data_IF_330890902397
#
_entry.id   IF_330890902397
#
_cell.length_a   1.000
_cell.length_b   1.000
_cell.length_c   1.000
_cell.angle_alpha   90.00
_cell.angle_beta   90.00
_cell.angle_gamma   90.00
#
_symmetry.space_group_name_H-M   'P 1'
#
loop_
_entity.id
_entity.type
_entity.pdbx_description
1 polymer ?
#
# COMPACT_ATOMS: atom_id res chain seq x y z
N UNK A 1 -38.53 9.82 -20.32
CA UNK A 1 -37.71 9.61 -19.16
C UNK A 1 -36.40 9.57 -19.21
N UNK A 2 -35.47 10.11 -18.77
CA UNK A 2 -34.04 10.41 -19.20
C UNK A 2 -33.63 10.11 -17.95
N UNK A 3 -33.16 8.78 -18.06
CA UNK A 3 -32.19 8.06 -17.11
C UNK A 3 -31.15 8.57 -16.62
N UNK A 4 -31.07 9.66 -15.34
CA UNK A 4 -29.58 10.08 -14.85
C UNK A 4 -29.23 9.27 -13.77
N UNK A 5 -28.70 8.15 -14.14
CA UNK A 5 -27.90 7.04 -13.61
C UNK A 5 -26.21 8.05 -13.67
N UNK A 6 -26.10 8.55 -12.59
CA UNK A 6 -25.27 8.99 -12.35
C UNK A 6 -23.76 8.37 -12.24
N UNK A 7 -22.91 8.66 -13.46
CA UNK A 7 -21.86 8.28 -14.07
C UNK A 7 -20.42 8.37 -13.74
N UNK A 8 -20.92 8.55 -12.26
CA UNK A 8 -19.49 9.62 -11.21
C UNK A 8 -18.89 8.59 -10.70
N UNK A 9 -18.16 7.62 -11.54
CA UNK A 9 -17.09 6.49 -10.93
C UNK A 9 -16.05 7.49 -10.69
N UNK A 10 -15.64 7.95 -9.62
CA UNK A 10 -14.30 8.23 -9.80
C UNK A 10 -13.50 7.58 -10.22
N UNK A 11 -12.55 7.85 -10.70
CA UNK A 11 -11.44 6.75 -11.62
C UNK A 11 -10.90 6.13 -10.25
N UNK A 12 -10.88 4.73 -10.02
CA UNK A 12 -9.86 4.27 -8.80
C UNK A 12 -8.70 4.81 -9.21
N UNK A 13 -8.11 4.65 -7.98
CA UNK A 13 -6.48 5.66 -8.48
C UNK A 13 -6.00 4.39 -9.22
N UNK A 14 -5.15 4.86 -10.00
CA UNK A 14 -4.35 3.33 -11.12
C UNK A 14 -3.33 3.83 -10.57
N UNK A 15 -3.68 2.15 -9.82
CA UNK A 15 -1.78 1.14 -9.54
C UNK A 15 -1.28 0.96 -10.34
N UNK A 16 -0.61 1.98 -10.36
CA UNK A 16 1.03 1.70 -11.24
C UNK A 16 1.75 1.00 -11.50
N UNK A 17 1.29 -0.31 -10.06
CA UNK A 17 1.97 -1.62 -10.15
C UNK A 17 1.60 -2.57 -10.50
N UNK A 18 0.03 -2.20 -11.01
CA UNK A 18 -0.73 -3.35 -11.68
C UNK A 18 -0.30 -3.94 -12.37
N UNK A 19 -0.60 -5.49 -12.83
CA UNK A 19 -0.42 -6.23 -14.14
C UNK A 19 1.51 -6.54 -14.07
N UNK A 20 2.11 -6.00 -13.58
CA UNK A 20 3.77 -6.38 -13.49
C UNK A 20 3.56 -7.56 -13.27
N UNK A 21 4.41 -8.54 -13.54
CA UNK A 21 4.98 -9.69 -13.17
C UNK A 21 5.64 -9.62 -11.60
N UNK A 22 5.20 -10.57 -10.76
CA UNK A 22 5.80 -10.67 -9.46
C UNK A 22 7.68 -10.41 -9.29
N UNK A 23 7.89 -11.15 -10.73
CA UNK A 23 9.32 -11.24 -10.81
C UNK A 23 10.08 -10.03 -11.03
N UNK A 24 9.18 -9.31 -12.01
CA UNK A 24 9.49 -8.44 -12.40
C UNK A 24 9.75 -6.67 -11.64
N UNK A 25 8.50 -7.20 -10.98
CA UNK A 25 8.48 -6.13 -9.83
C UNK A 25 9.46 -6.02 -8.61
N UNK A 26 9.88 -7.74 -8.20
CA UNK A 26 10.82 -8.20 -6.88
C UNK A 26 12.43 -7.36 -7.70
N UNK A 27 12.68 -7.84 -9.05
CA UNK A 27 13.98 -7.18 -9.30
C UNK A 27 13.98 -6.01 -9.41
N UNK A 28 12.84 -5.22 -9.66
CA UNK A 28 12.58 -3.61 -9.94
C UNK A 28 12.97 -3.19 -8.17
N UNK A 29 12.22 -3.96 -7.71
CA UNK A 29 12.61 -3.51 -5.88
C UNK A 29 13.92 -4.05 -5.50
N UNK A 30 14.59 -4.37 -5.83
CA UNK A 30 15.99 -5.42 -5.37
C UNK A 30 17.02 -4.03 -6.22
N UNK A 31 16.74 -3.38 -7.52
CA UNK A 31 17.64 -2.70 -7.96
C UNK A 31 17.76 -1.37 -6.86
N UNK A 32 16.46 -0.93 -7.01
CA UNK A 32 15.90 0.31 -6.07
C UNK A 32 16.43 0.34 -4.68
N UNK A 33 16.31 -1.07 -4.05
CA UNK A 33 17.09 -0.95 -2.39
C UNK A 33 19.08 -0.99 -3.18
N UNK A 34 19.14 -1.64 -4.04
CA UNK A 34 20.51 -1.22 -4.18
C UNK A 34 20.93 0.39 -4.52
N UNK A 35 20.12 0.81 -5.16
CA UNK A 35 20.45 2.52 -5.68
C UNK A 35 20.58 3.15 -4.38
N UNK A 36 19.22 2.80 -3.49
CA UNK A 36 19.09 4.01 -2.47
C UNK A 36 19.99 3.38 -0.97
N UNK A 37 21.00 2.47 -1.12
CA UNK A 37 21.23 1.50 -0.09
C UNK A 37 20.61 1.35 1.00
N UNK A 38 19.15 1.01 0.64
CA UNK A 38 18.58 0.21 1.30
C UNK A 38 18.07 -1.03 1.28
N UNK A 39 19.32 -2.16 0.92
CA UNK A 39 19.41 -3.68 0.90
C UNK A 39 19.47 -4.27 2.25
N UNK A 40 19.42 -3.70 3.13
CA UNK A 40 19.00 -4.40 5.10
C UNK A 40 17.71 -4.23 5.22
N UNK A 41 16.74 -3.67 4.43
CA UNK A 41 15.45 -3.82 4.44
C UNK A 41 14.51 -4.44 3.25
N UNK A 42 15.30 -4.92 2.23
CA UNK A 42 15.07 -5.51 0.84
C UNK A 42 14.10 -6.66 1.20
N UNK A 43 13.81 -7.53 1.89
CA UNK A 43 13.08 -8.44 2.39
C UNK A 43 11.90 -7.81 2.68
N UNK A 44 11.55 -6.66 3.70
CA UNK A 44 10.46 -5.98 3.97
C UNK A 44 9.95 -4.91 2.87
N UNK A 45 10.91 -4.31 1.85
CA UNK A 45 10.60 -3.73 0.72
C UNK A 45 9.52 -4.44 -0.37
N UNK A 46 10.33 -5.36 -0.90
CA UNK A 46 9.49 -7.12 -1.09
C UNK A 46 8.21 -7.44 -0.82
N UNK A 47 8.00 -7.44 0.38
CA UNK A 47 6.56 -7.84 0.91
C UNK A 47 5.60 -6.30 0.84
N UNK A 48 6.27 -5.48 1.23
CA UNK A 48 5.38 -3.54 0.81
C UNK A 48 5.09 -4.10 -0.61
N UNK A 49 5.98 -4.19 -1.59
CA UNK A 49 6.03 -3.93 -3.15
C UNK A 49 4.61 -5.13 -3.53
N UNK A 50 4.57 -5.99 -3.26
CA UNK A 50 3.52 -7.31 -3.21
C UNK A 50 2.24 -6.25 -2.45
N UNK A 51 2.15 -6.01 -1.57
CA UNK A 51 1.12 -5.75 -0.50
C UNK A 51 0.37 -4.07 -1.50
N UNK A 52 1.44 -3.22 -1.70
CA UNK A 52 1.09 -2.07 -2.94
C UNK A 52 0.57 -2.59 -3.83
N UNK A 53 1.14 -3.62 -5.17
CA UNK A 53 0.45 -4.11 -6.18
C UNK A 53 -0.88 -4.23 -6.15
N UNK A 54 -1.73 -5.06 -4.85
CA UNK A 54 -2.64 -5.22 -4.31
C UNK A 54 -3.12 -5.10 -3.24
N UNK A 55 -3.92 -4.11 -2.39
CA UNK A 55 -4.26 -3.66 -1.45
C UNK A 55 -5.67 -4.99 -0.97
N UNK A 56 -5.48 -5.50 -1.69
CA UNK A 56 -6.65 -6.82 -1.05
C UNK A 56 -5.35 -8.26 -0.91
N UNK A 57 -4.65 -8.12 -1.06
CA UNK A 57 -2.97 -8.78 -0.27
C UNK A 57 -3.09 -9.05 0.88
N UNK A 58 -4.15 -10.12 1.25
CA UNK A 58 -4.54 -10.30 2.55
C UNK A 58 -3.92 -11.38 3.04
N UNK A 59 -3.68 -11.69 4.45
CA UNK A 59 -3.31 -13.60 5.26
C UNK A 59 -3.41 -14.68 4.04
N UNK A 60 -4.46 -14.91 3.70
CA UNK A 60 -5.20 -15.83 2.41
C UNK A 60 -3.72 -16.39 1.47
N UNK A 61 -3.76 -14.55 1.01
CA UNK A 61 -3.21 -14.87 -0.41
C UNK A 61 -1.33 -14.86 -0.20
N UNK A 62 -0.82 -13.88 1.07
CA UNK A 62 0.34 -14.58 1.55
C UNK A 62 0.70 -16.23 1.79
N UNK A 63 -0.61 -16.75 2.75
CA UNK A 63 -0.19 -18.09 3.26
C UNK A 63 -0.48 -18.68 1.24
N UNK A 64 -0.94 -18.77 0.06
CA UNK A 64 -0.93 -19.16 -0.81
C UNK A 64 0.10 -19.01 -1.64
N UNK A 65 0.64 -17.67 -0.85
CA UNK A 65 2.26 -17.60 -1.82
C UNK A 65 3.41 -18.89 -1.20
N UNK A 66 3.08 -18.93 0.56
CA UNK A 66 3.87 -19.67 0.69
C UNK A 66 3.64 -20.96 -0.37
N UNK A 67 2.34 -21.72 -0.57
CA UNK A 67 2.20 -22.71 -1.66
C UNK A 67 2.61 -22.84 -2.92
N UNK A 68 2.30 -21.61 -3.70
CA UNK A 68 2.67 -21.55 -5.33
C UNK A 68 4.00 -21.43 -5.30
N UNK A 69 4.65 -20.41 -4.64
CA UNK A 69 6.12 -20.24 -4.93
C UNK A 69 7.09 -19.55 -3.61
N UNK A 70 7.10 -20.92 -3.26
CA UNK A 70 8.15 -21.16 -2.01
C UNK A 70 9.33 -20.38 -2.23
N UNK A 71 10.28 -19.85 -3.09
CA UNK A 71 11.39 -19.28 -3.45
C UNK A 71 10.91 -17.85 -3.57
N UNK A 72 9.61 -16.92 -3.59
CA UNK A 72 9.26 -15.73 -3.46
C UNK A 72 9.11 -15.39 -2.10
N UNK A 73 8.14 -16.54 -1.28
CA UNK A 73 7.80 -16.75 0.42
C UNK A 73 9.18 -16.61 0.83
N UNK A 74 10.36 -17.22 0.66
CA UNK A 74 11.41 -17.31 1.59
C UNK A 74 12.32 -15.76 1.39
N UNK A 75 11.66 -15.12 0.45
CA UNK A 75 12.78 -14.03 0.17
C UNK A 75 12.00 -12.72 0.21
N UNK A 76 11.02 -12.83 0.68
CA UNK A 76 10.45 -11.82 1.83
C UNK A 76 10.14 -11.70 3.60
N UNK A 77 9.38 -10.67 4.03
CA UNK A 77 9.68 -10.65 5.41
C UNK A 77 8.13 -10.81 5.41
N UNK A 78 7.59 -12.09 6.74
CA UNK A 78 6.89 -13.04 6.95
C UNK A 78 6.16 -11.51 7.64
N UNK A 79 4.99 -10.89 7.51
CA UNK A 79 4.38 -9.94 8.41
C UNK A 79 3.81 -11.15 9.84
N UNK A 80 4.25 -10.24 10.83
CA UNK A 80 3.55 -10.73 12.05
C UNK A 80 1.93 -10.27 12.59
N UNK A 81 1.15 -11.23 13.01
CA UNK A 81 -0.56 -10.43 13.01
C UNK A 81 -0.77 -9.56 13.40
N UNK A 82 0.05 -8.78 14.39
CA UNK A 82 -0.49 -7.57 14.14
C UNK A 82 -0.05 -6.54 12.89
N UNK A 83 1.14 -7.11 12.55
CA UNK A 83 0.78 -6.03 11.09
C UNK A 83 0.06 -6.43 10.11
N UNK A 84 -0.38 -7.75 10.06
CA UNK A 84 -1.43 -8.10 8.82
C UNK A 84 -2.92 -7.18 9.79
N UNK A 85 -2.84 -6.78 11.00
CA UNK A 85 -3.89 -6.51 11.37
C UNK A 85 -3.83 -4.58 11.00
N UNK A 86 -2.86 -4.31 11.25
CA UNK A 86 -2.94 -2.90 10.59
C UNK A 86 -3.20 -2.45 9.12
N UNK A 87 -2.39 -3.44 8.83
CA UNK A 87 -2.79 -3.58 7.31
C UNK A 87 -4.18 -4.09 7.01
N UNK A 88 -4.74 -4.59 7.59
CA UNK A 88 -6.52 -4.69 7.33
C UNK A 88 -7.39 -3.83 7.57
N UNK A 89 -7.05 -2.85 8.73
CA UNK A 89 -7.06 -1.74 9.54
C UNK A 89 -7.10 -0.47 8.53
N UNK A 90 -5.79 -0.12 7.92
CA UNK A 90 -5.59 0.69 6.93
C UNK A 90 -6.28 0.69 5.61
N UNK A 91 -6.81 -0.51 4.66
CA UNK A 91 -7.52 -1.07 4.07
C UNK A 91 -9.22 -0.32 4.38
N UNK A 92 -9.90 -0.66 5.51
CA UNK A 92 -10.96 -0.18 6.13
C UNK A 92 -10.73 1.01 6.38
N UNK A 93 -9.81 2.21 6.65
CA UNK A 93 -10.01 2.92 6.90
C UNK A 93 -8.66 3.94 6.60
N UNK A 94 -8.57 4.19 5.22
CA UNK A 94 -7.55 4.98 4.80
C UNK A 94 -7.10 5.96 4.72
N UNK A 95 -8.12 6.74 5.58
CA UNK A 95 -8.20 8.31 6.16
C UNK A 95 -8.26 8.19 8.14
N UNK A 96 -8.28 7.14 8.92
CA UNK A 96 -7.80 7.34 10.46
C UNK A 96 -6.96 7.85 10.90
N UNK A 97 -6.88 9.36 10.55
CA UNK A 97 -5.62 10.40 10.64
C UNK A 97 -6.25 10.32 12.32
N UNK A 98 -4.43 10.75 12.98
CA UNK A 98 -4.90 11.57 14.32
C UNK A 98 -5.34 12.91 14.21
N UNK A 99 -6.40 13.20 15.32
CA UNK A 99 -7.27 14.61 15.23
C UNK A 99 -6.15 15.80 15.53
N UNK A 100 -4.63 15.52 14.77
CA UNK A 100 -3.80 16.84 14.99
C UNK A 100 -3.44 17.73 13.41
N UNK A 101 -4.21 16.68 11.99
CA UNK A 101 -3.64 17.10 10.73
C UNK A 101 -5.30 18.38 10.91
N UNK A 102 -6.17 18.26 11.33
CA UNK A 102 -7.60 19.40 11.22
C UNK A 102 -7.21 20.06 12.32
N UNK A 103 -6.78 19.79 13.24
CA UNK A 103 -5.91 21.32 13.99
C UNK A 103 -4.65 22.16 13.59
N UNK A 104 -3.71 21.32 12.73
CA UNK A 104 -3.03 22.11 11.67
C UNK A 104 -3.89 22.97 10.82
N UNK A 105 -4.65 22.24 10.27
CA UNK A 105 -5.49 22.93 9.33
C UNK A 105 -5.99 24.31 10.00
N UNK A 106 -6.73 23.75 10.75
CA UNK A 106 -7.75 25.23 11.60
C UNK A 106 -6.48 25.94 12.19
N UNK A 107 -5.56 26.15 12.29
CA UNK A 107 -4.20 26.64 12.96
C UNK A 107 -3.61 27.96 11.75
N UNK A 108 -3.67 26.91 10.68
CA UNK A 108 -2.67 27.59 9.56
C UNK A 108 -4.00 28.59 8.71
N UNK A 109 -5.51 28.11 8.85
CA UNK A 109 -6.38 28.83 8.10
C UNK A 109 -6.67 30.09 9.17
N UNK A 110 -6.91 30.56 10.27
CA UNK A 110 -6.58 31.42 11.19
C UNK A 110 -5.41 32.15 11.17
N UNK A 111 -4.56 31.69 11.03
CA UNK A 111 -3.10 32.17 10.68
C UNK A 111 -2.97 33.62 9.71
N UNK A 112 -3.91 32.33 8.35
CA UNK A 112 -4.05 33.38 7.42
C UNK A 112 -4.27 34.32 7.18
N UNK A 113 -5.75 34.08 8.14
CA UNK A 113 -6.96 35.33 7.93
C UNK A 113 -6.73 36.07 8.84
N UNK A 114 -5.40 36.60 9.84
CA UNK A 114 -4.92 37.45 10.57
C UNK A 114 -4.18 37.95 10.27
N UNK A 115 -3.50 37.82 8.75
CA UNK A 115 -2.55 37.91 7.86
C UNK A 115 -2.88 38.75 6.82
#
# INVERSE_FOLDING_TARGET
>A
MIDTRDDKADPAPINILYGISHINLLDGVKQFAEQKGLTGILPLLKTGALVAQDPTMNRVHIEQLKRTDADVYGSIHTPTEEEMTALDNERVQVWHHKKEIPRTIILCSIAAAVQ
#
